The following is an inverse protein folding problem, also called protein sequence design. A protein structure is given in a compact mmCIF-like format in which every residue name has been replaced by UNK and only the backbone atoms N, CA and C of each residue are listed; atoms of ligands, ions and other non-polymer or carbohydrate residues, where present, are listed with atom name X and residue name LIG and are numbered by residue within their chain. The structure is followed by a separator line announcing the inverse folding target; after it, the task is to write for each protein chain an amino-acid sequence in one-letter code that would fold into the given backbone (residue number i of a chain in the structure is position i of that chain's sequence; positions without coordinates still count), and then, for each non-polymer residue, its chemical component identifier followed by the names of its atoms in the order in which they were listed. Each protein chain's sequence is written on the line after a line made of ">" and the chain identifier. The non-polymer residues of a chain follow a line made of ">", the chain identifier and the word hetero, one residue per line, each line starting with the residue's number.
data_IF_685672579897
#
_entry.id   IF_685672579897
#
_cell.length_a   1.000
_cell.length_b   1.000
_cell.length_c   1.000
_cell.angle_alpha   90.00
_cell.angle_beta   90.00
_cell.angle_gamma   90.00
#
_symmetry.space_group_name_H-M   'P 1'
#
loop_
_entity.id
_entity.type
_entity.pdbx_description
1 polymer ?
#
# COMPACT_ATOMS: atom_id res chain seq x y z
N UNK A 1 -21.71 -2.54 15.36
CA UNK A 1 -20.23 -2.62 15.99
C UNK A 1 -19.47 -1.57 16.04
N UNK A 2 -18.94 -0.69 16.54
CA UNK A 2 -17.95 0.39 15.87
C UNK A 2 -16.90 -0.04 15.05
N UNK A 3 -15.91 0.87 14.47
CA UNK A 3 -15.19 0.16 13.52
C UNK A 3 -14.00 -0.16 14.28
N UNK A 4 -13.12 -1.04 13.91
CA UNK A 4 -12.19 -1.84 14.29
C UNK A 4 -12.34 -2.42 15.77
N UNK A 5 -13.58 -2.25 16.12
CA UNK A 5 -13.73 -2.67 17.50
C UNK A 5 -14.11 -4.09 17.44
N UNK A 6 -13.75 -5.53 16.45
CA UNK A 6 -13.24 -6.62 16.02
C UNK A 6 -12.01 -7.01 15.44
N UNK A 7 -11.64 -6.11 15.14
CA UNK A 7 -9.89 -6.36 14.23
C UNK A 7 -9.56 -7.24 14.92
N UNK A 8 -9.07 -8.37 14.13
CA UNK A 8 -9.31 -8.38 12.42
C UNK A 8 -10.36 -9.44 11.83
N UNK A 9 -11.15 -9.68 12.88
CA UNK A 9 -12.53 -10.19 12.35
C UNK A 9 -13.30 -9.38 11.52
N UNK A 10 -14.04 -10.46 10.58
CA UNK A 10 -14.82 -9.77 9.93
C UNK A 10 -16.42 -9.31 10.86
N UNK A 11 -16.84 -7.51 10.57
CA UNK A 11 -17.70 -6.80 10.98
C UNK A 11 -19.15 -7.02 10.11
N UNK A 12 -20.18 -5.96 10.33
CA UNK A 12 -20.35 -5.48 9.64
C UNK A 12 -20.28 -4.54 8.20
N UNK A 13 -19.31 -3.70 8.49
CA UNK A 13 -18.48 -2.87 7.56
C UNK A 13 -17.52 -3.62 6.88
N UNK A 14 -17.35 -5.04 7.24
CA UNK A 14 -16.78 -5.93 6.02
C UNK A 14 -17.57 -6.36 5.25
N UNK A 15 -18.57 -6.92 5.99
CA UNK A 15 -19.89 -7.63 4.83
C UNK A 15 -20.47 -6.37 3.59
N UNK A 16 -20.83 -4.98 4.30
CA UNK A 16 -20.88 -4.18 3.51
C UNK A 16 -19.90 -3.38 2.54
N UNK A 17 -18.75 -3.75 2.92
CA UNK A 17 -18.16 -3.16 1.92
C UNK A 17 -17.69 -4.20 0.67
N UNK A 18 -18.11 -5.46 0.96
CA UNK A 18 -18.39 -6.40 0.23
C UNK A 18 -19.13 -6.37 -0.59
N UNK A 19 -20.05 -6.10 -0.48
CA UNK A 19 -21.81 -5.99 -0.67
C UNK A 19 -21.74 -4.93 -2.04
N UNK A 20 -20.95 -3.86 -1.46
CA UNK A 20 -21.16 -2.78 -1.99
C UNK A 20 -20.27 -2.73 -3.70
N UNK A 21 -19.14 -3.65 -3.12
CA UNK A 21 -17.86 -4.18 -4.26
C UNK A 21 -19.03 -4.90 -5.15
N UNK A 22 -19.94 -6.00 -5.05
CA UNK A 22 -20.65 -7.23 -5.37
C UNK A 22 -21.55 -6.20 -6.64
N UNK A 23 -22.47 -5.33 -5.66
CA UNK A 23 -23.29 -4.32 -6.81
C UNK A 23 -22.77 -3.38 -7.46
N UNK A 24 -21.66 -2.87 -7.46
CA UNK A 24 -20.82 -1.86 -8.47
C UNK A 24 -20.31 -2.77 -9.62
N UNK A 25 -20.04 -4.17 -9.52
CA UNK A 25 -20.20 -5.21 -10.50
C UNK A 25 -20.92 -6.07 -11.25
N UNK A 26 -22.31 -5.61 -10.74
CA UNK A 26 -23.55 -6.69 -10.54
C UNK A 26 -23.56 -6.98 -12.53
N UNK A 27 -23.60 -5.43 -13.28
CA UNK A 27 -23.99 -5.61 -14.16
C UNK A 27 -23.36 -6.63 -15.11
N UNK A 28 -21.73 -6.91 -14.61
CA UNK A 28 -21.16 -8.00 -15.37
C UNK A 28 -21.36 -9.07 -15.38
N UNK A 29 -21.61 -9.40 -13.80
CA UNK A 29 -22.03 -10.84 -13.27
C UNK A 29 -23.53 -11.21 -14.04
N UNK A 30 -24.09 -10.06 -14.23
CA UNK A 30 -25.49 -10.79 -13.99
C UNK A 30 -26.59 -10.17 -14.97
N UNK A 31 -25.73 -8.98 -15.92
CA UNK A 31 -26.36 -8.23 -17.20
C UNK A 31 -27.33 -7.13 -16.25
N UNK A 32 -27.20 -7.14 -15.06
CA UNK A 32 -28.22 -5.98 -14.40
C UNK A 32 -27.27 -5.01 -13.85
N UNK A 33 -27.14 -3.98 -13.97
CA UNK A 33 -26.69 -2.72 -13.21
C UNK A 33 -27.61 -2.39 -11.90
N UNK A 34 -26.51 -2.61 -10.69
CA UNK A 34 -27.17 -2.49 -9.09
C UNK A 34 -26.24 -1.25 -8.91
N UNK A 35 -26.40 0.37 -10.03
CA UNK A 35 -25.49 1.05 -9.16
C UNK A 35 -26.10 1.85 -7.72
N UNK A 36 -27.12 2.11 -7.88
CA UNK A 36 -28.02 2.34 -6.92
C UNK A 36 -28.18 2.06 -5.50
N UNK A 37 -28.27 0.39 -5.28
CA UNK A 37 -28.13 -0.58 -4.45
C UNK A 37 -26.22 -0.14 -3.82
N UNK A 38 -26.10 0.28 -4.99
CA UNK A 38 -23.88 0.14 -4.09
C UNK A 38 -23.81 1.52 -3.97
N UNK A 39 -24.65 2.76 -3.98
CA UNK A 39 -24.17 3.84 -3.49
C UNK A 39 -25.02 3.78 -2.67
N UNK A 40 -26.35 3.11 -2.17
CA UNK A 40 -27.15 3.17 -0.77
C UNK A 40 -26.11 2.46 0.11
N UNK A 41 -25.27 1.13 0.39
CA UNK A 41 -24.34 0.40 1.04
C UNK A 41 -23.44 1.00 1.40
N UNK A 42 -23.31 2.13 0.36
CA UNK A 42 -21.78 3.12 0.88
C UNK A 42 -22.28 4.36 1.62
N UNK A 43 -22.95 4.63 1.77
CA UNK A 43 -24.06 5.64 2.61
C UNK A 43 -24.23 4.58 3.99
N UNK A 44 -24.50 3.78 3.59
CA UNK A 44 -24.63 3.04 5.26
C UNK A 44 -23.01 3.01 5.83
N UNK A 45 -22.22 3.01 5.22
CA UNK A 45 -20.67 2.62 5.62
C UNK A 45 -20.42 3.70 6.19
N UNK A 46 -20.76 4.67 5.34
CA UNK A 46 -20.29 5.96 5.91
C UNK A 46 -21.11 6.44 7.27
N UNK A 47 -21.89 5.93 7.34
CA UNK A 47 -22.97 6.19 8.89
C UNK A 47 -22.57 5.50 9.73
N UNK A 48 -21.10 3.98 9.40
CA UNK A 48 -21.31 3.44 10.56
C UNK A 48 -19.52 3.93 11.36
N UNK A 49 -19.45 4.94 11.18
CA UNK A 49 -18.36 5.84 11.79
C UNK A 49 -16.84 5.46 11.67
N UNK A 50 -16.78 5.10 10.29
CA UNK A 50 -15.60 4.76 9.45
C UNK A 50 -15.13 6.15 9.24
N UNK A 51 -13.63 6.62 9.05
CA UNK A 51 -13.03 7.87 8.97
C UNK A 51 -11.57 7.02 8.41
N UNK A 52 -11.41 8.66 7.18
CA UNK A 52 -9.76 8.17 6.70
C UNK A 52 -9.15 8.36 7.53
N UNK A 53 -7.80 8.08 7.53
CA UNK A 53 -6.52 8.51 8.09
C UNK A 53 -6.52 9.35 7.76
N UNK A 54 -5.87 10.59 9.07
CA UNK A 54 -5.40 11.34 8.54
C UNK A 54 -3.70 11.47 7.93
N UNK A 55 -3.34 10.36 8.51
CA UNK A 55 -2.23 9.73 7.97
C UNK A 55 -1.64 8.94 6.97
N UNK A 56 -1.73 8.93 5.95
CA UNK A 56 -1.71 8.06 4.72
C UNK A 56 -0.36 6.51 4.43
N UNK A 57 0.66 6.85 5.47
CA UNK A 57 2.34 6.40 5.11
C UNK A 57 1.44 4.89 6.62
N UNK A 58 0.68 5.85 7.82
CA UNK A 58 0.15 4.98 8.63
C UNK A 58 -0.14 3.56 8.21
N UNK A 59 -0.97 3.64 7.13
CA UNK A 59 -1.51 2.29 6.68
C UNK A 59 -1.00 1.39 6.12
N UNK A 60 -0.08 1.93 5.79
CA UNK A 60 1.00 0.62 5.58
C UNK A 60 2.45 0.60 6.18
N UNK A 61 2.37 0.83 7.63
CA UNK A 61 3.36 0.37 8.71
C UNK A 61 3.20 -0.83 9.30
N UNK A 62 4.44 -0.82 9.93
CA UNK A 62 4.50 -2.63 10.54
C UNK A 62 3.76 -2.46 11.86
N UNK A 63 2.78 -1.54 12.47
CA UNK A 63 2.38 -1.00 13.51
C UNK A 63 0.32 -1.02 12.86
N UNK A 64 0.40 -0.96 12.04
CA UNK A 64 -0.77 -0.56 11.00
C UNK A 64 -2.30 -0.95 12.22
N UNK A 65 -2.03 -2.48 12.18
CA UNK A 65 -2.96 -2.75 13.20
C UNK A 65 -3.38 -2.49 14.10
N UNK A 66 -2.14 -1.91 15.19
CA UNK A 66 -1.99 -1.22 16.57
C UNK A 66 -2.51 0.27 16.32
N UNK A 67 -2.13 1.29 15.20
CA UNK A 67 -2.53 2.47 15.21
C UNK A 67 -4.45 2.72 15.00
N UNK A 68 -4.72 3.29 16.25
CA UNK A 68 -6.31 3.73 15.87
C UNK A 68 -6.85 4.37 15.05
N UNK A 69 -5.88 5.17 14.20
CA UNK A 69 -6.44 5.94 12.68
C UNK A 69 -6.61 5.37 11.41
N UNK A 70 -5.33 4.15 11.76
CA UNK A 70 -5.40 3.15 10.60
C UNK A 70 -6.03 2.29 10.83
N UNK A 71 -6.61 1.55 11.76
CA UNK A 71 -7.56 0.61 12.24
C UNK A 71 -9.14 1.58 11.81
N UNK A 72 -9.22 2.55 11.79
CA UNK A 72 -10.56 3.09 12.15
C UNK A 72 -10.84 3.46 10.13
N UNK A 73 -10.20 3.30 9.48
CA UNK A 73 -10.24 3.38 7.65
C UNK A 73 -10.46 2.13 7.41
N UNK A 74 -10.08 0.69 8.20
CA UNK A 74 -10.03 -0.05 7.67
C UNK A 74 -11.81 -0.92 8.19
N UNK A 75 -12.42 -1.54 6.43
CA UNK A 75 -13.58 -2.14 6.82
C UNK A 75 -12.91 -3.85 7.15
N UNK A 76 -12.02 -4.21 6.37
CA UNK A 76 -11.68 -5.75 6.85
C UNK A 76 -10.42 -5.81 6.30
N UNK A 77 -9.18 -6.55 7.54
CA UNK A 77 -8.25 -6.63 7.54
C UNK A 77 -7.76 -8.27 7.34
N UNK A 78 -6.88 -8.50 7.31
CA UNK A 78 -5.78 -10.35 7.34
C UNK A 78 -4.61 -9.59 8.03
N UNK A 79 -4.80 -10.15 9.34
CA UNK A 79 -3.76 -9.71 10.00
C UNK A 79 -2.28 -10.65 9.85
N UNK A 80 -1.23 -10.26 9.84
CA UNK A 80 -0.20 -10.81 9.85
C UNK A 80 0.46 -10.86 11.16
N UNK A 81 1.21 -11.97 11.66
CA UNK A 81 1.87 -11.78 12.93
C UNK A 81 3.15 -12.19 12.78
N UNK A 82 4.45 -11.73 13.16
CA UNK A 82 5.60 -12.16 12.42
C UNK A 82 6.34 -13.90 13.27
N UNK A 83 5.40 -13.60 14.29
CA UNK A 83 6.05 -14.88 15.11
C UNK A 83 4.95 -16.07 14.24
N UNK A 84 3.32 -15.90 13.81
CA UNK A 84 2.53 -17.18 13.89
C UNK A 84 2.46 -17.62 12.09
N UNK A 85 2.21 -15.94 11.53
CA UNK A 85 1.70 -16.03 9.59
C UNK A 85 3.10 -16.00 8.97
N UNK A 86 4.27 -16.49 9.41
CA UNK A 86 5.19 -16.71 8.82
C UNK A 86 5.54 -16.95 7.21
N UNK A 87 5.23 -15.92 6.18
CA UNK A 87 5.48 -17.14 4.89
C UNK A 87 6.38 -15.94 3.92
N UNK A 88 6.63 -16.78 2.52
CA UNK A 88 7.99 -15.49 1.72
C UNK A 88 6.89 -15.14 0.95
N UNK A 89 5.30 -15.04 0.57
CA UNK A 89 4.25 -14.60 0.14
C UNK A 89 3.52 -13.28 0.95
N UNK A 90 3.27 -12.42 0.77
CA UNK A 90 1.77 -11.48 1.37
C UNK A 90 2.96 -10.40 1.27
N UNK A 91 2.88 -9.39 2.66
CA UNK A 91 3.02 -8.14 3.09
C UNK A 91 5.16 -8.81 3.08
N UNK A 92 5.41 -9.55 3.24
CA UNK A 92 6.82 -9.93 3.99
C UNK A 92 7.43 -9.96 1.98
N UNK A 93 6.50 -10.13 1.08
CA UNK A 93 7.17 -10.14 -0.42
C UNK A 93 7.02 -8.89 -0.47
N UNK A 94 6.19 -8.08 -0.54
CA UNK A 94 6.04 -6.20 -0.91
C UNK A 94 7.02 -5.68 -0.29
N UNK A 95 7.66 -5.99 0.87
CA UNK A 95 8.61 -5.26 1.58
C UNK A 95 9.99 -6.01 1.35
N UNK A 96 9.88 -7.23 1.04
CA UNK A 96 11.31 -7.69 0.72
C UNK A 96 11.39 -7.25 -1.07
N UNK A 97 10.90 -7.47 -1.60
CA UNK A 97 11.24 -7.60 -3.12
C UNK A 97 11.35 -6.00 -3.71
N UNK A 98 10.64 -4.69 -2.60
CA UNK A 98 10.47 -3.68 -2.92
C UNK A 98 12.35 -3.07 -3.25
N UNK A 99 13.02 -4.03 -2.33
CA UNK A 99 14.41 -3.04 -2.11
C UNK A 99 14.98 -4.11 -2.75
N UNK A 100 16.81 -4.14 -3.06
CA UNK A 100 17.66 -4.44 -3.33
C UNK A 100 18.55 -4.90 -2.23
N UNK A 101 19.54 -5.95 -2.00
CA UNK A 101 20.39 -6.04 -1.01
C UNK A 101 21.64 -4.76 -0.74
N UNK A 102 21.62 -4.42 -1.58
CA UNK A 102 22.85 -2.82 -2.04
C UNK A 102 22.08 -1.85 -1.14
N UNK A 103 20.47 -1.33 -1.88
CA UNK A 103 19.47 -0.50 -1.19
C UNK A 103 19.61 -0.58 0.58
N UNK A 104 19.43 -1.75 1.19
CA UNK A 104 19.33 -1.68 2.75
C UNK A 104 20.78 -1.33 3.43
N UNK A 105 21.97 -1.80 2.74
CA UNK A 105 23.15 -1.32 2.75
C UNK A 105 23.09 0.47 3.23
N UNK A 106 23.04 0.98 2.20
CA UNK A 106 23.25 2.27 2.02
C UNK A 106 21.87 2.92 2.37
N UNK A 107 20.98 2.59 2.93
CA UNK A 107 19.92 3.31 3.35
C UNK A 107 19.43 3.24 5.01
N UNK A 108 20.54 2.06 5.68
CA UNK A 108 20.40 1.79 7.14
C UNK A 108 18.76 1.39 6.88
N UNK A 109 18.48 0.12 6.05
CA UNK A 109 16.98 -0.26 6.79
C UNK A 109 16.03 0.64 6.08
N UNK A 110 16.03 1.22 4.64
CA UNK A 110 15.24 2.29 4.67
C UNK A 110 13.02 2.42 5.14
N UNK A 111 13.06 0.70 4.99
CA UNK A 111 11.68 -0.48 4.99
C UNK A 111 11.95 -1.04 6.49
N UNK A 112 12.88 -0.83 7.09
CA UNK A 112 12.52 -1.52 8.32
C UNK A 112 13.62 -3.32 7.89
N UNK A 113 13.51 -3.74 7.08
CA UNK A 113 13.99 -4.65 5.75
C UNK A 113 15.35 -5.43 6.76
N UNK A 114 16.04 -6.38 6.86
CA UNK A 114 17.43 -6.79 6.75
C UNK A 114 17.58 -7.39 5.32
N UNK A 115 16.79 -7.70 4.57
CA UNK A 115 17.35 -8.13 3.63
C UNK A 115 16.29 -7.92 2.12
N UNK A 116 17.22 -7.43 1.03
CA UNK A 116 16.42 -7.20 0.21
C UNK A 116 16.62 -8.17 -1.30
N UNK A 117 15.29 -8.86 -1.76
CA UNK A 117 15.21 -9.66 -2.70
C UNK A 117 14.94 -8.78 -4.31
N UNK A 118 14.99 -7.61 -4.37
CA UNK A 118 14.72 -6.87 -5.89
C UNK A 118 13.34 -7.59 -6.33
N UNK A 119 13.17 -7.20 -7.55
CA UNK A 119 12.07 -7.20 -8.34
C UNK A 119 11.03 -7.02 -8.36
N UNK A 120 10.26 -6.58 -7.32
CA UNK A 120 9.04 -5.26 -7.42
C UNK A 120 9.78 -3.82 -7.84
N UNK A 121 9.36 -3.43 -8.72
CA UNK A 121 9.79 -1.73 -9.34
C UNK A 121 8.75 -1.29 -10.39
N UNK A 122 8.39 0.31 -10.26
CA UNK A 122 8.00 0.59 -10.77
C UNK A 122 8.30 1.36 -12.12
N UNK A 123 8.03 1.98 -13.14
CA UNK A 123 8.71 2.84 -14.26
C UNK A 123 8.95 3.71 -13.82
N UNK A 124 9.60 4.83 -14.45
CA UNK A 124 9.56 6.60 -14.06
C UNK A 124 8.23 7.16 -14.60
N UNK A 125 7.69 6.77 -15.67
CA UNK A 125 6.68 7.06 -16.31
C UNK A 125 5.26 7.00 -15.27
N UNK A 126 4.97 6.06 -15.01
CA UNK A 126 3.71 6.06 -13.82
C UNK A 126 4.00 7.28 -12.74
N UNK A 127 5.61 7.11 -12.10
CA UNK A 127 6.16 8.18 -10.97
C UNK A 127 5.62 9.50 -11.30
N UNK A 128 5.95 9.82 -12.95
CA UNK A 128 6.46 11.17 -12.88
C UNK A 128 4.69 11.38 -13.07
N UNK A 129 3.85 11.03 -14.03
CA UNK A 129 2.89 11.31 -14.43
C UNK A 129 1.74 11.29 -13.24
N UNK A 130 2.08 10.78 -11.72
CA UNK A 130 0.79 10.72 -11.47
C UNK A 130 1.04 11.37 -9.89
N UNK A 131 2.45 11.90 -9.95
CA UNK A 131 2.92 12.02 -8.46
C UNK A 131 3.55 13.77 -8.46
N UNK A 132 3.06 14.45 -9.71
CA UNK A 132 4.09 15.51 -10.26
C UNK A 132 5.66 16.20 -8.98
N UNK A 133 6.18 15.63 -9.71
CA UNK A 133 7.81 15.25 -9.21
C UNK A 133 8.20 16.06 -9.52
N UNK A 134 8.72 16.86 -8.63
CA UNK A 134 9.42 18.49 -9.10
C UNK A 134 11.07 18.21 -8.98
N UNK A 135 11.55 17.32 -8.42
CA UNK A 135 13.13 16.87 -8.15
C UNK A 135 14.03 15.63 -7.51
N UNK A 136 14.81 15.45 -7.35
CA UNK A 136 15.34 14.09 -6.66
C UNK A 136 16.01 14.72 -5.32
N UNK A 137 16.24 14.24 -4.57
CA UNK A 137 16.67 14.43 -3.17
C UNK A 137 17.57 13.20 -3.15
N UNK A 138 18.84 13.71 -3.71
CA UNK A 138 19.72 12.64 -3.89
C UNK A 138 20.55 12.37 -2.43
N UNK A 139 20.55 12.45 -1.37
CA UNK A 139 20.93 12.38 -0.29
C UNK A 139 19.66 11.01 0.68
N UNK A 140 18.76 11.67 0.24
CA UNK A 140 17.58 10.42 0.80
C UNK A 140 17.23 9.65 -0.05
N UNK A 141 17.55 10.06 -1.53
CA UNK A 141 17.30 9.18 -2.19
C UNK A 141 15.63 9.27 -2.51
N UNK A 142 14.85 9.92 -2.67
CA UNK A 142 13.04 9.87 -2.47
C UNK A 142 13.17 10.92 -3.22
N UNK A 143 11.65 11.29 -4.45
CA UNK A 143 11.56 12.40 -4.87
C UNK A 143 11.13 13.47 -4.56
N UNK A 144 11.53 14.84 -4.57
CA UNK A 144 11.09 15.90 -4.34
C UNK A 144 9.64 16.08 -5.07
N UNK A 145 8.43 15.88 -4.05
CA UNK A 145 6.93 15.94 -4.74
C UNK A 145 5.88 16.52 -3.55
N UNK A 146 5.11 17.63 -3.45
CA UNK A 146 3.94 17.87 -3.04
C UNK A 146 2.61 16.53 -2.50
N UNK A 147 3.01 15.91 -3.14
CA UNK A 147 2.13 14.32 -3.01
C UNK A 147 2.63 13.52 -2.06
N UNK A 148 2.40 13.11 -0.91
CA UNK A 148 2.83 12.44 -0.04
C UNK A 148 3.23 10.79 -0.46
N UNK A 149 2.34 10.28 -1.58
CA UNK A 149 2.86 9.21 -1.71
C UNK A 149 3.58 8.88 -2.70
N UNK A 150 4.48 10.40 -3.62
CA UNK A 150 5.15 10.38 -4.26
C UNK A 150 6.76 10.07 -3.47
N UNK A 151 6.39 10.54 -2.04
CA UNK A 151 7.57 10.23 -1.61
C UNK A 151 7.89 8.80 -1.06
N UNK A 152 6.99 7.84 -1.58
CA UNK A 152 7.34 6.73 -1.02
C UNK A 152 8.10 5.64 -2.01
N UNK A 153 8.70 6.74 -3.19
CA UNK A 153 9.56 5.54 -4.35
C UNK A 153 10.73 6.29 -4.16
N UNK A 154 11.47 5.33 -4.41
CA UNK A 154 12.73 5.36 -4.41
C UNK A 154 13.98 5.14 -5.16
N UNK A 155 14.84 6.08 -5.67
CA UNK A 155 15.95 6.12 -6.84
C UNK A 155 17.22 5.75 -6.78
N UNK A 156 17.95 5.86 -5.40
CA UNK A 156 19.30 6.09 -5.01
C UNK A 156 19.99 5.03 -5.86
N UNK A 157 21.07 5.16 -6.49
CA UNK A 157 21.71 4.09 -7.62
C UNK A 157 21.34 3.62 -8.59
N UNK A 158 19.68 3.75 -8.67
CA UNK A 158 18.55 3.48 -10.28
C UNK A 158 19.12 4.33 -11.32
N UNK A 159 18.57 2.98 -12.29
CA UNK A 159 18.16 3.88 -13.80
C UNK A 159 16.54 3.92 -13.65
N UNK A 160 16.13 5.48 -14.30
CA UNK A 160 14.97 5.49 -14.26
C UNK A 160 14.68 4.79 -15.78
N UNK A 161 15.41 4.31 -16.69
CA UNK A 161 14.59 3.80 -17.75
C UNK A 161 15.18 2.11 -17.40
N UNK A 162 13.84 1.54 -17.51
CA UNK A 162 13.56 -0.07 -17.51
C UNK A 162 13.77 -0.60 -19.02
N UNK A 163 13.62 0.44 -20.21
CA UNK A 163 13.36 -0.19 -21.85
C UNK A 163 14.61 -1.41 -22.03
N UNK A 164 15.77 -1.69 -22.17
CA UNK A 164 16.80 -2.08 -22.56
C UNK A 164 16.95 -3.41 -21.77
N UNK A 165 16.74 -3.21 -20.27
CA UNK A 165 17.46 -4.08 -19.31
C UNK A 165 16.23 -4.74 -18.37
N UNK A 166 15.32 -4.92 -18.23
CA UNK A 166 14.29 -5.74 -17.70
C UNK A 166 14.67 -6.81 -16.14
N UNK A 167 16.06 -7.14 -17.15
CA UNK A 167 16.84 -7.76 -16.41
C UNK A 167 17.33 -7.71 -14.92
N UNK A 168 18.10 -6.63 -14.94
CA UNK A 168 18.31 -5.78 -14.05
C UNK A 168 17.62 -5.18 -12.99
N UNK A 169 17.59 -5.74 -12.14
CA UNK A 169 16.78 -5.09 -10.98
C UNK A 169 16.65 -3.88 -10.53
N UNK A 170 18.04 -3.53 -10.89
CA UNK A 170 18.16 -1.99 -10.04
C UNK A 170 17.73 -0.83 -11.22
N UNK A 171 17.26 -1.33 -12.31
CA UNK A 171 16.37 -0.17 -12.85
C UNK A 171 15.26 0.15 -12.55
N UNK A 172 14.62 1.22 -12.24
CA UNK A 172 13.05 1.50 -12.34
C UNK A 172 12.72 1.69 -10.76
N UNK A 173 11.76 1.79 -10.13
CA UNK A 173 12.00 2.51 -8.92
C UNK A 173 11.28 2.00 -7.90
N UNK A 174 12.20 1.46 -6.97
CA UNK A 174 11.38 0.73 -5.47
C UNK A 174 10.50 1.56 -5.09
N UNK A 175 9.61 1.06 -4.59
CA UNK A 175 8.39 1.74 -3.80
C UNK A 175 8.40 1.26 -2.15
N UNK A 176 9.04 1.90 -1.41
CA UNK A 176 8.93 1.76 -0.09
C UNK A 176 7.34 1.80 1.01
N UNK A 177 6.33 2.38 0.17
CA UNK A 177 4.82 2.24 0.79
C UNK A 177 4.52 1.00 2.20
N UNK A 178 5.05 0.12 1.66
CA UNK A 178 4.74 -0.74 2.73
C UNK A 178 5.95 -0.58 3.61
N UNK A 179 6.34 -0.75 5.13
CA UNK A 179 7.80 -0.18 5.94
C UNK A 179 6.89 -0.94 7.23
N UNK A 180 8.33 -1.41 7.62
CA UNK A 180 8.26 -2.06 8.75
C UNK A 180 8.94 -0.96 10.41
N UNK A 181 8.98 0.52 9.81
CA UNK A 181 9.16 1.56 10.75
C UNK A 181 8.02 2.10 11.62
N UNK A 182 7.52 1.81 12.30
CA UNK A 182 6.58 2.25 13.30
C UNK A 182 6.23 4.03 13.08
#
# INVERSE_FOLDING_TARGET
>A
AAPGSRYPRADRGSAAGLLARLYLNAEVYTGTPMWTEAKEVCEDIFSMGYSLSPDYEALFRGDNGENPEAVGEMLWAISYDSSRTISYGGTTYLLAASLAATDITDLSKPNGQINGWAGLRVPYEYVSEFFDVKGQDYVTGRYETDDARGRMFYIKGRSESMENALYVFMNGWSCLKFNNIP
#
